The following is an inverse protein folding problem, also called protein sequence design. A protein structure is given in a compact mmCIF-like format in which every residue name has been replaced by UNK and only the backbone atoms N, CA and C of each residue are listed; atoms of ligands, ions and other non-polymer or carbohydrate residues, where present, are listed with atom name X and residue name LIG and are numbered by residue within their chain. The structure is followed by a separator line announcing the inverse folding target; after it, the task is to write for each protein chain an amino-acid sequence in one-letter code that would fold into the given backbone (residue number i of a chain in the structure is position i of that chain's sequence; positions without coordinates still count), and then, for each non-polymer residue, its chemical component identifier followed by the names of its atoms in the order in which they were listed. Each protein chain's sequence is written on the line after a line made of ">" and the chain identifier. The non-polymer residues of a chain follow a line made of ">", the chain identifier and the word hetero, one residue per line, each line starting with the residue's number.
data_IF_095735134829
#
_entry.id   IF_095735134829
#
_cell.length_a   1.000
_cell.length_b   1.000
_cell.length_c   1.000
_cell.angle_alpha   90.00
_cell.angle_beta   90.00
_cell.angle_gamma   90.00
#
_symmetry.space_group_name_H-M   'P 1'
#
loop_
_entity.id
_entity.type
_entity.pdbx_description
1 polymer ?
#
# COMPACT_ATOMS: atom_id res chain seq x y z
N UNK A 1 -21.19 -12.21 -16.78
CA UNK A 1 -20.01 -12.53 -18.04
C UNK A 1 -18.62 -12.36 -16.32
N UNK A 2 -18.16 -12.66 -15.99
CA UNK A 2 -16.95 -13.03 -15.52
C UNK A 2 -15.82 -11.49 -16.01
N UNK A 3 -16.04 -10.88 -14.87
CA UNK A 3 -14.61 -9.95 -15.23
C UNK A 3 -13.44 -10.78 -15.32
N UNK A 4 -12.77 -10.81 -16.77
CA UNK A 4 -11.25 -11.25 -16.86
C UNK A 4 -10.59 -9.81 -16.02
N UNK A 5 -9.78 -10.77 -15.06
CA UNK A 5 -9.27 -10.26 -14.46
C UNK A 5 -7.60 -10.01 -15.23
N UNK A 6 -7.82 -8.31 -15.23
CA UNK A 6 -6.94 -8.10 -16.13
C UNK A 6 -5.35 -7.24 -15.58
N UNK A 7 -4.23 -7.88 -15.20
CA UNK A 7 -3.41 -7.62 -14.30
C UNK A 7 -2.80 -6.28 -14.32
N UNK A 8 -3.14 -5.35 -15.35
CA UNK A 8 -2.79 -3.79 -15.59
C UNK A 8 -4.16 -3.56 -14.29
N UNK A 9 -5.19 -3.89 -14.86
CA UNK A 9 -6.43 -3.01 -13.86
C UNK A 9 -6.05 -3.68 -12.26
N UNK A 10 -5.60 -4.67 -12.26
CA UNK A 10 -5.27 -4.91 -10.69
C UNK A 10 -4.29 -3.96 -10.45
N UNK A 11 -2.95 -3.56 -10.98
CA UNK A 11 -1.49 -3.17 -10.62
C UNK A 11 -2.08 -1.85 -10.51
N UNK A 12 -3.08 -1.24 -11.18
CA UNK A 12 -3.51 0.06 -11.06
C UNK A 12 -4.41 0.63 -10.32
N UNK A 13 -5.13 -0.67 -10.16
CA UNK A 13 -6.37 -0.62 -8.53
C UNK A 13 -5.59 -0.38 -7.21
N UNK A 14 -4.68 -1.33 -7.32
CA UNK A 14 -3.46 -1.53 -5.95
C UNK A 14 -2.68 0.21 -6.15
N UNK A 15 -2.70 0.72 -6.61
CA UNK A 15 -1.66 2.08 -7.42
C UNK A 15 -2.72 3.28 -6.28
N UNK A 16 -3.69 3.00 -6.98
CA UNK A 16 -4.45 4.08 -6.59
C UNK A 16 -5.25 4.19 -5.63
N UNK A 17 -5.17 2.36 -4.30
CA UNK A 17 -6.00 2.20 -3.59
C UNK A 17 -4.47 3.03 -2.15
N UNK A 18 -3.16 2.62 -3.14
CA UNK A 18 -2.26 3.17 -2.06
C UNK A 18 -2.27 4.64 -1.83
N UNK A 19 -2.45 5.46 -2.95
CA UNK A 19 -2.68 7.16 -2.94
C UNK A 19 -3.57 7.51 -1.71
N UNK A 20 -4.81 6.67 -1.94
CA UNK A 20 -5.79 7.05 -1.17
C UNK A 20 -5.98 6.72 0.16
N UNK A 21 -4.85 5.44 0.51
CA UNK A 21 -4.62 5.34 1.85
C UNK A 21 -3.88 6.07 2.50
N UNK A 22 -2.72 6.52 1.92
CA UNK A 22 -1.70 7.59 2.03
C UNK A 22 -2.19 8.91 2.20
N UNK A 23 -3.54 9.11 1.67
CA UNK A 23 -4.09 10.71 1.77
C UNK A 23 -4.49 10.64 3.15
N UNK A 24 -5.39 9.57 3.33
CA UNK A 24 -5.89 9.21 4.84
C UNK A 24 -5.30 9.79 5.64
N UNK A 25 -4.08 8.67 5.72
CA UNK A 25 -3.10 8.80 6.89
C UNK A 25 -2.77 10.05 7.11
N UNK A 26 -2.34 11.12 5.60
CA UNK A 26 -2.08 12.41 6.17
C UNK A 26 -2.86 13.31 6.69
N UNK A 27 -4.22 12.74 6.41
CA UNK A 27 -4.95 13.25 6.76
C UNK A 27 -5.14 13.14 8.63
N UNK A 28 -5.04 12.33 8.59
CA UNK A 28 -5.24 11.83 10.19
C UNK A 28 -4.11 12.25 10.98
N UNK A 29 -2.71 12.63 10.49
CA UNK A 29 -2.03 12.71 10.91
C UNK A 29 -1.67 14.12 11.02
N UNK A 30 -2.24 15.02 10.13
CA UNK A 30 -2.13 16.34 10.27
C UNK A 30 -3.56 17.09 11.08
N UNK A 31 -4.73 16.20 11.54
CA UNK A 31 -5.65 16.07 12.41
C UNK A 31 -5.29 16.70 13.85
N UNK A 32 -4.39 15.19 14.56
CA UNK A 32 -4.06 14.58 15.19
C UNK A 32 -2.99 15.64 15.98
N UNK A 33 -1.90 16.67 14.55
CA UNK A 33 -1.00 17.19 14.59
C UNK A 33 -1.53 18.87 15.35
N UNK A 34 -2.40 18.81 14.42
CA UNK A 34 -2.83 20.59 14.89
C UNK A 34 -4.08 20.36 16.20
N UNK A 35 -4.62 19.79 16.46
CA UNK A 35 -5.31 19.39 17.71
C UNK A 35 -4.78 19.74 19.00
N UNK A 36 -2.95 18.67 18.84
CA UNK A 36 -2.42 18.22 19.95
C UNK A 36 -1.50 19.85 19.94
N UNK A 37 -1.01 20.45 19.34
CA UNK A 37 -0.58 21.55 19.46
C UNK A 37 -1.32 22.84 19.91
N UNK A 38 -0.25 23.21 21.66
CA UNK A 38 -0.96 24.56 21.79
C UNK A 38 -0.07 25.57 21.45
N UNK A 39 -0.53 26.78 20.45
CA UNK A 39 0.96 27.66 20.33
C UNK A 39 1.69 28.52 21.38
N UNK A 40 0.90 28.77 22.42
CA UNK A 40 0.86 29.76 23.66
C UNK A 40 1.22 28.93 24.64
N UNK A 41 0.98 27.58 25.11
CA UNK A 41 1.00 26.87 26.27
C UNK A 41 1.50 25.61 25.96
N UNK A 42 3.18 25.30 26.78
CA UNK A 42 3.67 24.24 26.74
C UNK A 42 2.89 23.38 27.62
N UNK A 43 2.01 23.11 28.68
CA UNK A 43 1.61 22.34 29.66
C UNK A 43 0.43 21.59 29.16
N UNK A 44 -0.54 22.31 27.96
CA UNK A 44 -1.46 21.68 27.49
C UNK A 44 -1.21 21.27 25.92
N UNK A 45 0.18 21.15 25.80
CA UNK A 45 0.67 20.62 24.57
C UNK A 45 0.65 18.48 24.42
N UNK A 46 -0.67 17.92 23.91
CA UNK A 46 -1.11 17.08 24.04
C UNK A 46 0.36 16.06 23.01
N UNK A 47 0.81 16.87 22.30
CA UNK A 47 1.88 15.78 21.16
C UNK A 47 2.71 15.00 22.13
N UNK A 48 3.38 14.98 23.35
CA UNK A 48 4.09 13.64 24.32
C UNK A 48 3.10 12.18 24.38
N UNK A 49 1.42 12.69 24.23
CA UNK A 49 1.03 11.42 24.43
C UNK A 49 -0.16 10.81 23.03
N UNK A 50 0.01 12.09 21.96
CA UNK A 50 -0.58 11.63 20.77
C UNK A 50 0.70 11.61 19.64
N UNK A 51 1.68 11.60 19.94
CA UNK A 51 2.56 11.01 18.78
C UNK A 51 3.25 10.00 19.02
N UNK A 52 3.36 8.97 19.99
CA UNK A 52 3.37 7.63 19.94
C UNK A 52 2.33 7.22 19.62
N UNK A 53 1.11 7.07 19.48
CA UNK A 53 -0.15 6.53 19.16
C UNK A 53 -0.18 6.65 17.45
N UNK A 54 0.18 7.75 17.23
CA UNK A 54 0.12 7.80 15.34
C UNK A 54 1.77 7.49 15.11
N UNK A 55 2.68 7.24 15.30
CA UNK A 55 3.88 6.79 15.25
C UNK A 55 3.92 5.09 14.89
N UNK A 56 2.95 4.58 16.16
CA UNK A 56 2.76 3.11 16.08
C UNK A 56 2.01 2.81 14.86
N UNK A 57 0.99 3.76 15.10
CA UNK A 57 -0.28 3.33 13.72
C UNK A 57 0.26 3.43 12.53
N UNK A 58 1.33 4.85 12.48
CA UNK A 58 2.05 4.65 11.14
C UNK A 58 2.86 3.30 10.67
N UNK A 59 3.86 3.43 11.68
CA UNK A 59 4.52 2.29 11.21
C UNK A 59 3.82 0.84 11.23
N UNK A 60 2.47 0.34 11.40
CA UNK A 60 1.95 -1.01 11.38
C UNK A 60 1.61 -0.73 9.89
N UNK A 61 1.03 0.54 9.66
CA UNK A 61 0.23 0.65 8.18
C UNK A 61 1.02 0.65 6.80
N UNK A 62 2.65 1.39 7.53
CA UNK A 62 3.94 1.33 6.39
C UNK A 62 4.16 -0.22 6.36
N UNK A 63 4.31 -1.18 7.38
CA UNK A 63 5.14 -2.21 7.25
C UNK A 63 3.93 -3.20 5.90
N UNK A 64 2.66 -2.72 6.23
CA UNK A 64 1.34 -3.69 5.71
C UNK A 64 1.48 -2.92 4.36
N UNK A 65 1.92 -1.84 3.97
CA UNK A 65 1.97 -1.16 2.27
C UNK A 65 3.23 -1.93 1.99
N UNK A 66 4.38 -1.78 3.07
CA UNK A 66 5.75 -2.32 2.06
C UNK A 66 5.66 -3.69 1.70
N UNK A 67 5.11 -4.72 2.43
CA UNK A 67 5.09 -6.13 2.09
C UNK A 67 4.20 -5.79 0.43
N UNK A 68 3.39 -4.82 0.26
CA UNK A 68 2.44 -5.09 -1.08
C UNK A 68 3.32 -4.59 -1.80
N UNK A 69 4.32 -3.86 -1.65
CA UNK A 69 4.65 -3.35 -2.47
C UNK A 69 6.38 -4.13 -2.96
N UNK A 70 7.08 -4.92 -2.00
CA UNK A 70 7.35 -6.43 -2.09
C UNK A 70 7.20 -7.03 -3.00
N UNK A 71 6.05 -7.49 -2.74
CA UNK A 71 4.97 -8.66 -3.59
C UNK A 71 5.41 -8.15 -5.08
N UNK A 72 4.41 -6.94 -5.36
CA UNK A 72 4.28 -6.61 -6.77
C UNK A 72 5.76 -6.05 -7.39
N UNK A 73 6.78 -5.78 -6.56
CA UNK A 73 8.49 -6.24 -6.70
C UNK A 73 8.76 -7.16 -7.41
N UNK A 74 8.40 -7.99 -6.48
CA UNK A 74 9.23 -9.59 -6.60
C UNK A 74 8.31 -9.77 -8.56
N UNK A 75 7.10 -9.79 -8.36
CA UNK A 75 6.43 -10.00 -9.88
C UNK A 75 6.94 -9.33 -10.99
N UNK A 76 7.35 -7.84 -10.93
CA UNK A 76 8.07 -6.98 -11.63
C UNK A 76 9.32 -7.33 -12.34
N UNK A 77 10.41 -7.70 -11.43
CA UNK A 77 11.61 -8.06 -12.11
C UNK A 77 11.22 -9.59 -11.95
N UNK A 78 10.43 -10.25 -12.25
CA UNK A 78 10.62 -11.38 -13.04
C UNK A 78 10.00 -11.73 -14.50
N UNK A 79 9.28 -10.74 -14.25
CA UNK A 79 8.21 -10.74 -15.89
C UNK A 79 9.04 -9.83 -16.35
N UNK A 80 10.39 -8.71 -15.85
CA UNK A 80 10.88 -8.00 -16.82
C UNK A 80 12.44 -8.57 -17.09
N UNK A 81 12.63 -9.57 -16.30
CA UNK A 81 13.89 -10.16 -16.99
C UNK A 81 13.29 -11.41 -17.77
N UNK A 82 12.03 -12.53 -18.11
CA UNK A 82 11.91 -12.54 -18.93
C UNK A 82 12.11 -11.45 -20.05
N UNK A 83 11.43 -10.64 -19.98
CA UNK A 83 10.78 -9.85 -21.03
C UNK A 83 11.99 -9.13 -22.02
N UNK A 84 13.01 -8.83 -21.16
CA UNK A 84 14.29 -7.86 -21.63
C UNK A 84 15.16 -9.08 -22.15
N UNK A 85 15.20 -10.88 -21.18
CA UNK A 85 15.73 -11.49 -22.22
C UNK A 85 15.49 -11.70 -23.63
N UNK A 86 14.23 -11.56 -23.98
CA UNK A 86 13.86 -12.06 -25.10
C UNK A 86 13.88 -10.76 -25.90
N UNK A 87 13.97 -9.62 -25.55
CA UNK A 87 13.93 -8.18 -26.63
C UNK A 87 15.51 -8.48 -26.98
N UNK A 88 16.47 -9.00 -26.35
CA UNK A 88 17.60 -9.08 -26.65
C UNK A 88 18.47 -9.94 -27.33
N UNK A 89 17.37 -10.95 -27.31
CA UNK A 89 17.73 -12.46 -28.12
C UNK A 89 17.87 -12.05 -29.13
N UNK A 90 16.57 -11.11 -29.30
CA UNK A 90 16.17 -10.27 -31.39
C UNK A 90 17.06 -10.00 -31.59
N UNK A 91 17.86 -8.89 -31.19
CA UNK A 91 18.74 -8.02 -31.20
C UNK A 91 20.14 -9.24 -30.87
N UNK A 92 20.38 -10.16 -31.08
CA UNK A 92 21.81 -11.05 -30.83
C UNK A 92 22.50 -10.99 -30.19
N UNK A 93 22.22 -10.53 -28.62
CA UNK A 93 22.91 -9.91 -27.75
C UNK A 93 22.96 -11.26 -26.82
N UNK A 94 22.26 -12.07 -26.39
CA UNK A 94 22.13 -13.05 -25.29
C UNK A 94 22.06 -14.61 -26.01
N UNK A 95 22.68 -15.58 -25.19
CA UNK A 95 22.60 -16.96 -25.39
C UNK A 95 21.14 -17.93 -24.89
N UNK A 96 20.97 -17.12 -23.42
CA UNK A 96 19.81 -18.38 -22.72
C UNK A 96 19.41 -16.93 -22.06
N UNK A 97 17.69 -17.61 -21.98
CA UNK A 97 16.57 -16.36 -20.88
C UNK A 97 16.68 -17.09 -19.75
N UNK A 98 16.21 -16.26 -18.68
CA UNK A 98 16.37 -16.70 -16.92
C UNK A 98 14.65 -17.05 -16.44
N UNK A 99 14.44 -17.58 -17.55
CA UNK A 99 13.16 -18.16 -17.04
C UNK A 99 12.82 -18.93 -16.66
N UNK A 100 13.94 -20.06 -16.06
CA UNK A 100 13.88 -21.06 -14.85
C UNK A 100 14.23 -20.12 -13.27
N UNK A 101 15.39 -19.55 -14.16
CA UNK A 101 15.46 -18.42 -12.39
C UNK A 101 14.25 -17.61 -11.75
N UNK A 102 13.99 -17.33 -12.72
CA UNK A 102 13.00 -16.41 -12.35
C UNK A 102 11.12 -16.83 -12.07
N UNK A 103 11.09 -17.90 -13.03
CA UNK A 103 10.16 -19.16 -12.53
C UNK A 103 10.44 -19.65 -10.97
N UNK A 104 11.35 -20.36 -10.79
CA UNK A 104 11.50 -20.76 -9.64
C UNK A 104 11.82 -19.36 -8.23
N UNK A 105 12.17 -18.19 -8.62
CA UNK A 105 12.01 -17.30 -7.66
C UNK A 105 10.25 -17.15 -7.52
N UNK A 106 9.86 -16.88 -8.11
CA UNK A 106 8.20 -16.43 -8.17
C UNK A 106 7.28 -17.32 -6.79
N UNK A 107 7.49 -18.35 -7.71
CA UNK A 107 7.34 -19.91 -6.83
C UNK A 107 7.46 -20.18 -5.46
N UNK A 108 9.04 -19.98 -5.34
CA UNK A 108 9.46 -20.13 -3.66
C UNK A 108 9.07 -18.61 -2.95
N UNK A 109 8.89 -17.15 -4.01
CA UNK A 109 9.13 -16.27 -2.79
C UNK A 109 7.70 -15.44 -2.77
N UNK A 110 6.97 -15.66 -3.93
CA UNK A 110 5.99 -14.75 -3.74
C UNK A 110 4.53 -15.69 -2.77
N UNK A 111 4.62 -17.27 -2.90
CA UNK A 111 3.37 -17.54 -1.79
C UNK A 111 3.72 -16.57 -0.17
N UNK A 112 5.26 -16.67 0.04
CA UNK A 112 5.50 -16.54 1.42
C UNK A 112 4.81 -14.95 1.68
N UNK A 113 5.28 -14.25 0.70
CA UNK A 113 5.08 -12.93 0.52
C UNK A 113 3.53 -12.67 0.91
N UNK A 114 3.12 -12.84 -0.54
CA UNK A 114 1.09 -12.93 0.02
C UNK A 114 1.26 -13.13 1.53
N UNK A 115 0.70 -14.52 2.05
CA UNK A 115 0.56 -14.72 3.32
C UNK A 115 1.55 -13.54 4.14
N UNK A 116 2.57 -13.14 4.42
CA UNK A 116 2.82 -12.21 5.35
C UNK A 116 1.91 -10.76 5.19
N UNK A 117 1.45 -10.14 4.07
CA UNK A 117 0.91 -9.54 3.59
C UNK A 117 -0.57 -9.93 4.21
N UNK A 118 -1.43 -10.97 4.35
CA UNK A 118 -2.91 -10.90 4.82
C UNK A 118 -2.68 -11.11 6.19
N UNK A 119 -1.53 -11.85 7.02
CA UNK A 119 -1.16 -12.25 8.20
C UNK A 119 -1.10 -10.77 8.91
N UNK A 120 -1.10 -9.76 8.07
CA UNK A 120 -0.77 -8.26 9.48
C UNK A 120 -1.91 -7.52 9.27
N UNK A 121 -3.25 -7.89 8.57
CA UNK A 121 -4.80 -7.59 8.25
C UNK A 121 -5.23 -7.68 9.83
N UNK A 122 -5.39 -8.45 10.38
CA UNK A 122 -5.58 -8.47 11.87
C UNK A 122 -4.53 -7.52 12.43
N UNK A 123 -3.39 -7.06 12.58
CA UNK A 123 -2.99 -6.20 13.61
C UNK A 123 -3.06 -5.31 12.80
N UNK A 124 -3.31 -4.87 11.54
CA UNK A 124 -3.60 -3.65 11.50
C UNK A 124 -5.14 -3.00 11.60
N UNK A 125 -5.84 -3.81 11.70
CA UNK A 125 -7.39 -3.30 11.93
C UNK A 125 -7.01 -3.69 13.80
N UNK A 126 -6.42 -4.02 14.47
CA UNK A 126 -6.23 -3.70 16.06
C UNK A 126 -5.17 -2.47 16.61
N UNK A 127 -4.49 -2.00 15.23
CA UNK A 127 -3.79 -0.79 15.54
C UNK A 127 -4.49 0.41 15.35
N UNK A 128 -5.20 0.66 14.57
CA UNK A 128 -6.64 1.47 14.10
C UNK A 128 -7.43 1.61 14.55
N UNK A 129 -7.37 0.26 16.03
CA UNK A 129 -8.97 0.23 16.60
C UNK A 129 -8.31 1.16 17.98
N UNK A 130 -7.07 0.51 18.00
CA UNK A 130 -6.53 1.18 19.17
C UNK A 130 -5.82 2.39 19.85
N UNK A 131 -6.03 2.94 18.40
CA UNK A 131 -5.32 4.23 17.95
C UNK A 131 -6.65 5.05 17.80
N UNK A 132 -7.77 4.69 17.83
CA UNK A 132 -9.10 5.38 17.40
C UNK A 132 -9.85 5.68 19.02
N UNK A 133 -9.13 4.69 20.13
CA UNK A 133 -10.02 4.71 21.07
C UNK A 133 -8.46 5.72 22.27
N UNK A 134 -7.54 5.32 21.99
CA UNK A 134 -6.35 6.46 22.69
C UNK A 134 -6.39 7.82 22.21
N UNK A 135 -6.70 8.16 20.82
CA UNK A 135 -6.61 9.38 20.32
C UNK A 135 -7.76 10.00 20.62
N UNK A 136 -8.96 9.41 20.85
CA UNK A 136 -10.27 9.72 21.30
C UNK A 136 -10.27 10.65 22.75
N UNK A 137 -9.72 9.47 23.84
CA UNK A 137 -9.39 9.67 25.13
C UNK A 137 -8.59 11.25 25.09
N UNK A 138 -7.26 10.53 24.80
CA UNK A 138 -6.05 12.31 24.65
C UNK A 138 -6.83 12.98 24.55
N UNK A 139 -7.29 13.51 23.51
CA UNK A 139 -7.87 14.60 22.65
C UNK A 139 -9.19 15.35 23.81
N UNK A 140 -9.76 14.35 24.38
CA UNK A 140 -10.93 14.66 25.30
C UNK A 140 -10.85 15.90 25.79
N UNK A 141 -11.91 16.93 26.17
CA UNK A 141 -11.45 17.28 26.96
C UNK A 141 -11.83 17.05 28.51
N UNK A 142 -10.62 17.53 29.33
CA UNK A 142 -10.85 16.87 31.06
C UNK A 142 -12.34 17.62 31.74
N UNK A 143 -13.23 18.64 31.40
CA UNK A 143 -14.62 18.40 31.97
C UNK A 143 -15.65 17.95 30.50
N UNK A 144 -16.20 16.59 31.22
CA UNK A 144 -17.22 16.34 30.56
C UNK A 144 -18.32 17.02 29.44
N UNK A 145 -18.20 18.29 28.92
CA UNK A 145 -18.62 19.15 28.47
C UNK A 145 -19.13 18.15 26.61
N UNK A 146 -20.33 17.59 26.75
CA UNK A 146 -20.78 16.99 25.72
C UNK A 146 -20.51 17.50 24.50
N UNK A 147 -19.81 16.88 23.60
CA UNK A 147 -19.11 17.08 22.40
C UNK A 147 -20.32 17.92 21.15
N UNK A 148 -22.02 17.55 21.70
CA UNK A 148 -22.87 18.11 21.01
C UNK A 148 -23.03 19.29 21.34
N UNK A 149 -22.86 19.86 22.81
CA UNK A 149 -22.60 21.23 23.35
C UNK A 149 -22.01 22.21 22.91
N UNK A 150 -20.55 21.51 22.70
CA UNK A 150 -19.03 22.41 22.23
C UNK A 150 -19.21 22.52 20.41
N UNK A 151 -20.15 21.89 19.62
CA UNK A 151 -19.99 22.05 18.40
C UNK A 151 -21.41 23.05 17.91
N UNK A 152 -22.00 23.25 18.97
CA UNK A 152 -23.20 24.38 19.00
C UNK A 152 -22.55 25.69 19.31
N UNK A 153 -21.75 25.71 20.36
CA UNK A 153 -21.06 27.00 20.48
C UNK A 153 -20.38 27.00 19.81
N UNK A 154 -20.39 28.69 18.80
CA UNK A 154 -19.94 28.73 17.75
C UNK A 154 -18.50 29.10 17.32
N UNK A 155 -17.94 28.98 16.08
CA UNK A 155 -16.39 29.15 15.62
C UNK A 155 -15.87 30.39 16.14
N UNK A 156 -16.93 31.37 16.73
CA UNK A 156 -16.30 32.58 17.57
C UNK A 156 -16.22 32.44 18.78
N UNK A 157 -17.27 32.08 19.46
CA UNK A 157 -16.92 31.49 20.71
C UNK A 157 -15.38 30.49 21.73
N UNK A 158 -15.47 29.64 20.61
CA UNK A 158 -14.37 28.62 20.78
C UNK A 158 -12.79 29.50 20.75
N UNK A 159 -11.96 29.13 21.38
CA UNK A 159 -10.08 29.51 20.72
C UNK A 159 -10.50 28.31 19.83
N UNK A 160 -9.24 28.94 18.95
CA UNK A 160 -8.86 27.79 17.68
C UNK A 160 -8.18 26.69 17.65
N UNK A 161 -7.74 26.51 18.74
CA UNK A 161 -7.62 24.95 19.51
C UNK A 161 -8.85 24.24 19.93
N UNK A 162 -9.27 24.69 20.43
CA UNK A 162 -10.62 23.85 20.84
C UNK A 162 -11.37 23.50 19.75
N UNK A 163 -11.19 24.45 18.92
CA UNK A 163 -12.52 24.67 17.46
C UNK A 163 -11.37 22.96 16.88
N UNK A 164 -10.39 22.99 16.96
CA UNK A 164 -9.42 21.72 15.92
C UNK A 164 -9.46 20.59 16.78
N UNK A 165 -9.66 20.29 17.92
CA UNK A 165 -10.09 19.11 18.43
C UNK A 165 -11.12 18.93 18.65
N UNK A 166 -12.22 19.84 18.69
CA UNK A 166 -13.77 18.79 17.70
C UNK A 166 -13.79 18.55 16.69
N UNK A 167 -13.37 19.09 15.96
CA UNK A 167 -12.93 19.27 14.46
C UNK A 167 -12.49 17.31 14.24
N UNK A 168 -11.06 17.41 14.90
CA UNK A 168 -10.57 15.96 15.21
C UNK A 168 -11.52 14.61 15.30
N UNK A 169 -12.29 15.64 16.89
CA UNK A 169 -12.81 14.34 17.43
C UNK A 169 -13.96 13.83 16.25
N UNK A 170 -14.71 14.45 16.00
CA UNK A 170 -15.39 14.48 14.66
C UNK A 170 -14.83 13.25 13.61
N UNK A 171 -13.65 13.96 13.08
CA UNK A 171 -13.26 12.55 11.77
C UNK A 171 -12.59 11.69 12.11
N UNK A 172 -11.70 11.63 13.43
CA UNK A 172 -11.18 10.14 13.52
C UNK A 172 -11.90 8.66 13.25
N UNK A 173 -13.22 8.95 13.69
CA UNK A 173 -13.93 7.52 14.32
C UNK A 173 -14.16 7.53 13.21
N UNK A 174 -14.63 8.05 11.76
CA UNK A 174 -14.83 7.99 10.16
C UNK A 174 -13.52 8.02 9.36
N UNK A 175 -12.70 8.30 9.70
CA UNK A 175 -11.54 8.40 9.22
C UNK A 175 -10.28 7.36 9.25
N UNK A 176 -10.52 6.27 10.55
CA UNK A 176 -9.26 5.93 10.73
C UNK A 176 -10.31 3.92 10.18
N UNK A 177 -11.31 3.81 10.56
CA UNK A 177 -11.96 2.59 9.92
C UNK A 177 -11.86 2.83 8.13
N UNK A 178 -12.13 3.67 7.26
CA UNK A 178 -11.36 3.81 6.35
C UNK A 178 -10.30 3.78 5.59
N UNK A 179 -9.58 4.02 6.23
CA UNK A 179 -8.07 3.42 6.22
C UNK A 179 -8.25 2.09 6.31
N UNK A 180 -8.76 0.96 7.35
CA UNK A 180 -8.97 -0.25 7.14
C UNK A 180 -9.31 -1.01 6.04
N UNK A 181 -10.84 0.34 5.71
CA UNK A 181 -11.47 -0.51 4.57
C UNK A 181 -10.33 -0.54 2.92
N UNK A 182 -9.70 0.27 3.41
CA UNK A 182 -8.56 0.82 2.35
C UNK A 182 -7.47 -0.30 2.11
N UNK A 183 -6.76 -0.43 3.21
CA UNK A 183 -6.27 -1.91 3.01
C UNK A 183 -7.17 -2.85 2.96
N UNK A 184 -7.73 -3.46 3.31
CA UNK A 184 -8.47 -4.67 3.02
C UNK A 184 -8.69 -4.71 1.88
N UNK A 185 -9.10 -3.80 0.62
CA UNK A 185 -9.04 -3.65 -0.44
C UNK A 185 -7.85 -3.76 -0.85
N UNK A 186 -6.86 -3.49 -0.36
CA UNK A 186 -5.62 -3.81 -1.00
C UNK A 186 -4.85 -4.89 -1.35
N UNK A 187 -5.09 -5.43 0.34
CA UNK A 187 -5.16 -7.06 0.56
C UNK A 187 -5.65 -8.08 -0.68
N UNK A 188 -7.01 -7.64 -0.53
CA UNK A 188 -7.74 -8.66 -1.58
C UNK A 188 -7.16 -8.13 -3.28
N UNK A 189 -6.64 -7.38 -3.87
CA UNK A 189 -6.24 -6.96 -4.66
C UNK A 189 -5.07 -7.40 -5.14
N UNK A 190 -3.83 -7.37 -3.77
CA UNK A 190 -2.78 -8.22 -3.86
C UNK A 190 -2.92 -9.69 -4.13
N UNK A 191 -3.79 -9.96 -3.10
CA UNK A 191 -4.21 -11.87 -3.19
C UNK A 191 -5.00 -12.40 -4.57
N UNK A 192 -5.37 -11.66 -5.07
CA UNK A 192 -6.10 -11.75 -6.72
C UNK A 192 -4.58 -11.84 -7.63
N UNK A 193 -3.72 -10.65 -7.58
CA UNK A 193 -2.51 -10.80 -8.56
C UNK A 193 -1.99 -11.76 -7.84
N UNK A 194 -1.34 -11.95 -6.81
CA UNK A 194 -0.45 -13.33 -6.32
C UNK A 194 -1.22 -14.44 -6.77
N UNK A 195 -2.44 -14.67 -7.15
CA UNK A 195 -3.32 -16.25 -7.60
C UNK A 195 -3.24 -16.19 -8.49
N UNK A 196 -2.92 -14.97 -10.08
CA UNK A 196 -3.25 -14.55 -10.93
C UNK A 196 -1.90 -15.12 -11.68
N UNK A 197 -0.73 -14.61 -11.31
CA UNK A 197 0.73 -14.82 -11.27
C UNK A 197 1.41 -16.16 -11.47
N UNK A 198 0.72 -16.69 -9.82
CA UNK A 198 1.20 -17.90 -9.61
C UNK A 198 0.17 -19.42 -10.43
N UNK A 199 -0.69 -19.19 -10.89
CA UNK A 199 -1.18 -19.79 -11.70
C UNK A 199 -0.48 -19.48 -12.94
N UNK A 200 -0.32 -18.75 -13.67
CA UNK A 200 0.84 -18.14 -15.17
C UNK A 200 2.07 -18.96 -15.08
N UNK A 201 2.74 -18.36 -13.98
CA UNK A 201 3.76 -19.15 -13.68
C UNK A 201 3.85 -20.66 -13.28
N UNK A 202 3.10 -21.27 -12.84
CA UNK A 202 3.03 -22.51 -12.63
C UNK A 202 2.04 -23.11 -14.15
N UNK A 203 1.59 -22.72 -14.87
CA UNK A 203 1.23 -23.91 -16.12
C UNK A 203 2.58 -23.54 -17.09
N UNK A 204 3.78 -22.52 -16.53
CA UNK A 204 4.86 -22.53 -17.44
C UNK A 204 5.50 -23.90 -17.69
N UNK A 205 5.12 -24.66 -18.81
CA UNK A 205 5.75 -26.04 -19.19
C UNK A 205 7.77 -25.11 -19.28
N UNK A 206 8.55 -25.33 -18.67
CA UNK A 206 9.97 -24.43 -18.94
C UNK A 206 10.56 -25.46 -20.39
N UNK A 207 10.33 -27.11 -19.92
CA UNK A 207 11.07 -27.87 -20.87
C UNK A 207 10.39 -27.74 -22.22
N UNK A 208 9.36 -27.41 -22.40
CA UNK A 208 8.68 -26.87 -23.74
C UNK A 208 8.97 -25.11 -24.38
N UNK A 209 9.14 -25.27 -23.37
CA UNK A 209 9.31 -23.27 -23.81
C UNK A 209 11.41 -23.25 -24.32
N UNK A 210 11.90 -24.07 -23.29
CA UNK A 210 13.45 -24.04 -24.02
C UNK A 210 13.32 -25.00 -25.34
N UNK A 211 12.63 -26.07 -25.35
CA UNK A 211 12.73 -26.65 -26.99
C UNK A 211 12.18 -25.63 -27.89
N UNK A 212 11.58 -25.00 -28.07
CA UNK A 212 10.50 -23.85 -28.67
C UNK A 212 11.53 -22.45 -28.54
N UNK A 213 12.40 -22.36 -27.26
CA UNK A 213 13.33 -21.02 -27.35
C UNK A 213 14.36 -21.14 -29.01
N UNK A 214 14.67 -22.16 -29.32
CA UNK A 214 15.20 -23.00 -30.45
C UNK A 214 14.34 -22.90 -31.48
N UNK A 215 13.33 -22.50 -31.56
CA UNK A 215 12.25 -22.65 -33.30
C UNK A 215 12.36 -20.66 -33.36
N UNK A 216 12.42 -20.71 -35.03
CA UNK A 216 11.93 -19.53 -35.34
C UNK A 216 10.67 -18.56 -35.07
N UNK A 217 9.67 -19.24 -34.89
CA UNK A 217 8.28 -19.33 -34.36
C UNK A 217 8.10 -18.77 -33.12
N UNK A 218 9.22 -18.85 -32.29
CA UNK A 218 9.30 -18.53 -30.70
C UNK A 218 8.57 -16.97 -30.21
N UNK A 219 9.18 -16.25 -31.45
CA UNK A 219 8.75 -14.58 -31.12
C UNK A 219 7.30 -14.57 -30.75
N UNK A 220 6.76 -15.59 -31.95
CA UNK A 220 5.01 -15.87 -32.20
C UNK A 220 4.58 -15.83 -30.87
N UNK A 221 4.58 -16.87 -30.30
CA UNK A 221 4.68 -17.89 -28.93
C UNK A 221 4.52 -17.20 -27.93
N UNK A 222 5.58 -16.40 -27.65
CA UNK A 222 5.93 -14.88 -26.35
C UNK A 222 4.71 -13.91 -26.74
N UNK A 223 4.93 -13.49 -27.56
CA UNK A 223 3.67 -12.40 -27.71
C UNK A 223 2.25 -12.70 -27.60
N UNK A 224 2.34 -14.43 -28.27
CA UNK A 224 0.81 -14.80 -27.99
C UNK A 224 -0.03 -14.97 -27.03
N UNK A 225 1.44 -15.58 -25.97
CA UNK A 225 1.14 -15.39 -24.53
C UNK A 225 1.30 -14.24 -23.53
N UNK A 226 0.58 -14.27 -22.47
CA UNK A 226 0.15 -13.24 -22.30
C UNK A 226 1.28 -12.13 -20.58
N UNK A 227 2.54 -12.47 -21.56
CA UNK A 227 3.66 -11.94 -21.00
C UNK A 227 3.90 -10.39 -21.09
N UNK A 228 3.73 -10.13 -22.62
CA UNK A 228 4.18 -8.91 -23.18
C UNK A 228 3.34 -8.07 -22.65
N UNK A 229 2.00 -8.19 -22.65
CA UNK A 229 0.85 -7.27 -22.06
C UNK A 229 1.18 -7.00 -20.62
N UNK A 230 1.78 -8.06 -19.54
CA UNK A 230 2.21 -7.77 -18.33
C UNK A 230 3.17 -6.98 -17.72
N UNK A 231 4.75 -6.98 -19.01
CA UNK A 231 5.65 -6.10 -18.85
C UNK A 231 5.06 -4.83 -18.83
N UNK A 232 4.10 -4.35 -20.03
CA UNK A 232 4.38 -3.24 -20.60
C UNK A 232 3.59 -2.83 -19.34
N UNK A 233 2.62 -3.07 -18.82
CA UNK A 233 1.55 -2.49 -17.59
C UNK A 233 2.67 -2.69 -16.36
N UNK A 234 3.60 -3.20 -16.00
CA UNK A 234 4.19 -3.19 -14.57
C UNK A 234 5.19 -1.50 -14.65
N UNK A 235 6.14 -1.70 -16.16
CA UNK A 235 6.89 -0.73 -16.20
C UNK A 235 6.16 1.00 -16.19
N UNK A 236 5.11 0.76 -16.38
CA UNK A 236 4.17 2.34 -16.05
C UNK A 236 3.36 2.58 -14.65
N UNK A 237 3.28 1.62 -14.03
CA UNK A 237 2.63 1.74 -12.88
C UNK A 237 3.09 2.03 -11.78
N UNK A 238 4.42 1.41 -11.63
CA UNK A 238 5.15 1.25 -10.31
C UNK A 238 6.50 2.44 -10.54
N UNK A 239 6.87 2.77 -11.54
CA UNK A 239 8.06 3.70 -11.41
C UNK A 239 7.96 5.29 -10.61
N UNK A 240 7.03 5.83 -10.44
CA UNK A 240 6.38 6.82 -9.74
C UNK A 240 6.79 7.09 -8.34
N UNK A 241 6.50 5.81 -8.28
CA UNK A 241 5.85 5.37 -6.38
C UNK A 241 6.68 4.79 -5.24
N UNK A 242 8.00 4.17 -5.45
CA UNK A 242 8.78 3.04 -5.19
C UNK A 242 10.17 3.83 -3.94
N UNK A 243 9.83 5.33 -5.00
CA UNK A 243 11.23 6.14 -3.93
C UNK A 243 10.65 7.19 -2.65
N UNK A 244 9.00 7.54 -2.59
CA UNK A 244 8.15 7.97 -1.97
C UNK A 244 8.16 8.22 -0.66
N UNK A 245 7.93 6.69 -0.37
CA UNK A 245 7.43 5.91 1.10
C UNK A 245 7.41 6.45 2.25
N UNK A 246 9.18 5.98 2.08
CA UNK A 246 9.99 6.04 3.53
C UNK A 246 10.48 7.53 3.67
N UNK A 247 10.80 7.98 2.96
CA UNK A 247 11.18 9.53 3.52
C UNK A 247 10.47 10.53 3.61
N UNK A 248 8.98 10.37 3.00
CA UNK A 248 8.16 11.54 3.37
C UNK A 248 7.67 11.71 4.85
N UNK A 249 6.81 10.23 5.30
CA UNK A 249 6.28 10.47 6.83
C UNK A 249 6.88 10.85 7.90
N UNK A 250 8.64 10.26 7.99
CA UNK A 250 9.50 11.07 8.62
C UNK A 250 10.17 12.78 8.57
N UNK A 251 10.22 12.98 7.27
CA UNK A 251 10.44 13.98 6.60
C UNK A 251 9.55 15.12 7.71
N UNK A 252 8.22 15.33 8.33
CA UNK A 252 7.28 15.87 8.32
C UNK A 252 7.43 16.02 10.13
N UNK A 253 7.81 14.96 10.63
CA UNK A 253 8.01 14.89 12.05
C UNK A 253 9.14 15.58 12.58
N UNK A 254 9.94 16.09 11.71
CA UNK A 254 11.92 16.56 12.57
C UNK A 254 11.43 17.97 12.23
N UNK A 255 10.88 18.67 12.73
CA UNK A 255 10.91 19.97 13.69
C UNK A 255 10.69 20.85 14.53
#
# INVERSE_FOLDING_TARGET
>A
MPKEFNFTDLCKDLQEQVRSTEKAVGVATRLVHFSSTSPNFHPFSLRRKTYPVVQELSNVIAEMVGNIYSTVDIVFVAISSIANAIYFRKNGKIESTPFESATSQVLSTLPSQCKATLDMLPRVHQALKAAEVRLLEILSFPFGVPLSLVRVASKLVLSPHVSLRVETLGHLPLLLPSIGISLDSMARTMHQLCTLVLAVFSALDIPCLREQEHSPDYLAIYVRNRFSYMAYASNNVFIESSVSYSYRIIADCVV
#
